data_IF_765736595948
#
_entry.id   IF_765736595948
#
_cell.length_a   1.000
_cell.length_b   1.000
_cell.length_c   1.000
_cell.angle_alpha   90.00
_cell.angle_beta   90.00
_cell.angle_gamma   90.00
#
_symmetry.space_group_name_H-M   'P 1'
#
loop_
_entity.id
_entity.type
_entity.pdbx_description
1 polymer ?
#
# COMPACT_ATOMS: atom_id res chain seq x y z
N UNK A 1 -26.15 0.06 -2.70
CA UNK A 1 -24.70 0.53 -1.97
C UNK A 1 -24.90 1.81 -1.11
N UNK A 2 -25.07 1.44 0.14
CA UNK A 2 -24.91 2.61 1.40
C UNK A 2 -24.32 3.13 1.57
N UNK A 3 -23.46 4.63 2.44
CA UNK A 3 -22.31 5.21 2.54
C UNK A 3 -22.10 4.75 3.96
N UNK A 4 -20.45 4.75 4.27
CA UNK A 4 -19.87 4.25 5.12
C UNK A 4 -20.38 5.03 6.61
N UNK A 5 -20.10 5.07 7.89
CA UNK A 5 -19.69 5.88 8.39
C UNK A 5 -18.59 7.02 8.43
N UNK A 6 -19.18 7.75 9.09
CA UNK A 6 -17.88 9.29 9.17
C UNK A 6 -16.57 8.25 10.08
N UNK A 7 -15.56 8.67 9.24
CA UNK A 7 -14.04 7.95 9.78
C UNK A 7 -14.20 6.35 9.86
N UNK A 8 -14.98 5.86 9.22
CA UNK A 8 -14.64 4.45 8.37
C UNK A 8 -14.10 4.04 7.20
N UNK A 9 -13.72 3.51 6.81
CA UNK A 9 -12.98 2.94 5.37
C UNK A 9 -14.15 2.66 4.64
N UNK A 10 -14.28 3.01 3.32
CA UNK A 10 -14.84 2.60 1.93
C UNK A 10 -14.23 2.98 1.00
N UNK A 11 -14.96 2.59 -0.13
CA UNK A 11 -14.59 2.40 -1.53
C UNK A 11 -15.01 3.43 -1.89
N UNK A 12 -14.09 4.47 -2.63
CA UNK A 12 -14.48 5.91 -3.52
C UNK A 12 -15.42 5.70 -4.21
N UNK A 13 -16.83 6.23 -4.82
CA UNK A 13 -17.62 6.59 -5.57
C UNK A 13 -18.00 7.95 -6.10
N UNK A 14 -17.72 7.71 -7.08
CA UNK A 14 -17.40 9.56 -7.85
C UNK A 14 -18.63 9.51 -8.87
N UNK A 15 -19.18 10.99 -9.02
CA UNK A 15 -19.86 11.73 -10.06
C UNK A 15 -19.46 13.05 -9.96
N UNK A 16 -19.59 12.67 -11.19
CA UNK A 16 -19.30 14.05 -11.91
C UNK A 16 -20.33 15.10 -12.54
N UNK A 17 -20.33 16.22 -12.10
CA UNK A 17 -21.94 16.61 -12.58
C UNK A 17 -21.42 17.73 -13.31
N UNK A 18 -20.48 17.95 -13.76
CA UNK A 18 -20.36 19.19 -14.83
C UNK A 18 -19.65 18.77 -16.14
N UNK A 19 -19.56 17.78 -16.26
CA UNK A 19 -19.19 16.74 -17.50
C UNK A 19 -20.37 16.33 -18.35
N UNK A 20 -20.45 16.90 -19.55
CA UNK A 20 -21.97 16.73 -20.10
C UNK A 20 -21.19 15.47 -21.35
N UNK A 21 -20.08 15.11 -21.76
CA UNK A 21 -19.92 14.81 -23.50
C UNK A 21 -19.38 13.53 -22.72
N UNK A 22 -18.94 12.80 -21.39
CA UNK A 22 -18.79 11.50 -20.94
C UNK A 22 -18.90 11.74 -19.51
N UNK A 23 -20.59 11.56 -19.11
CA UNK A 23 -20.87 11.08 -17.88
C UNK A 23 -20.50 10.54 -16.86
N UNK A 24 -19.75 10.92 -15.39
CA UNK A 24 -19.72 9.91 -14.66
C UNK A 24 -20.43 9.82 -13.54
N UNK A 25 -21.69 8.47 -13.67
CA UNK A 25 -22.36 8.67 -12.21
C UNK A 25 -22.07 7.26 -11.87
N UNK A 26 -21.75 7.56 -10.54
CA UNK A 26 -21.82 6.67 -9.45
C UNK A 26 -20.55 5.72 -10.00
N UNK A 27 -19.40 6.19 -10.30
CA UNK A 27 -18.50 5.55 -10.67
C UNK A 27 -17.75 4.71 -9.41
N UNK A 28 -17.13 3.64 -9.23
CA UNK A 28 -16.10 2.71 -8.26
C UNK A 28 -14.98 3.03 -8.79
N UNK A 29 -14.68 3.34 -8.36
CA UNK A 29 -12.85 3.78 -8.38
C UNK A 29 -12.31 2.60 -8.08
N UNK A 30 -12.49 1.52 -6.90
CA UNK A 30 -11.49 0.53 -6.66
C UNK A 30 -11.27 1.33 -5.39
N UNK A 31 -10.89 2.75 -5.34
CA UNK A 31 -10.03 3.28 -4.36
C UNK A 31 -10.40 2.57 -2.86
N UNK A 32 -9.80 2.86 -1.87
CA UNK A 32 -10.35 2.84 -0.95
C UNK A 32 -9.78 4.46 0.08
N UNK A 33 -10.77 4.57 0.30
CA UNK A 33 -10.26 6.02 1.33
C UNK A 33 -10.66 5.99 2.68
N UNK A 34 -10.31 7.01 3.60
CA UNK A 34 -11.48 7.25 5.03
C UNK A 34 -11.50 9.16 4.96
N UNK A 35 -12.87 9.33 5.29
CA UNK A 35 -13.22 10.82 5.18
C UNK A 35 -12.44 10.88 6.62
N UNK A 36 -12.21 12.24 6.05
CA UNK A 36 -11.44 13.33 7.35
C UNK A 36 -12.49 13.89 8.14
N UNK A 37 -13.38 13.56 9.00
CA UNK A 37 -14.75 14.88 9.65
C UNK A 37 -14.08 16.18 9.76
N UNK A 38 -13.05 16.59 10.55
CA UNK A 38 -12.39 17.92 10.75
C UNK A 38 -12.65 18.94 10.05
N UNK A 39 -12.62 20.21 10.03
CA UNK A 39 -12.75 21.14 9.52
C UNK A 39 -11.34 21.04 9.17
N UNK A 40 -10.95 22.13 7.70
CA UNK A 40 -9.53 22.19 7.33
C UNK A 40 -9.06 23.63 7.99
N UNK A 41 -8.07 23.63 8.79
CA UNK A 41 -7.23 24.89 9.32
C UNK A 41 -7.30 26.18 8.23
N UNK A 42 -7.24 25.81 6.91
CA UNK A 42 -7.21 26.89 6.26
C UNK A 42 -8.38 27.54 5.90
N UNK A 43 -9.71 26.48 6.12
CA UNK A 43 -10.94 27.54 6.26
C UNK A 43 -11.93 26.90 4.58
N UNK A 44 -11.05 25.56 4.02
CA UNK A 44 -11.97 25.12 2.71
C UNK A 44 -13.05 24.27 3.25
N UNK A 45 -13.87 24.22 3.00
CA UNK A 45 -15.59 23.19 3.21
C UNK A 45 -15.66 21.86 2.21
N UNK A 46 -14.12 21.71 1.65
CA UNK A 46 -14.20 20.51 0.86
C UNK A 46 -13.86 19.28 1.90
N UNK A 47 -14.27 18.22 1.50
CA UNK A 47 -14.02 16.86 1.94
C UNK A 47 -12.83 16.17 1.70
N UNK A 48 -12.17 15.67 2.90
CA UNK A 48 -10.74 15.51 3.07
C UNK A 48 -10.89 13.93 3.16
N UNK A 49 -9.60 13.46 2.33
CA UNK A 49 -9.58 11.62 3.03
C UNK A 49 -7.92 12.29 3.53
N UNK A 50 -8.32 10.98 4.82
CA UNK A 50 -7.02 10.90 5.66
C UNK A 50 -6.16 10.17 4.63
N UNK A 51 -5.15 10.21 5.26
CA UNK A 51 -3.76 10.06 4.43
C UNK A 51 -4.06 9.83 2.80
N UNK A 52 -5.03 10.11 2.11
CA UNK A 52 -5.37 10.09 1.11
C UNK A 52 -6.24 8.89 0.26
N UNK A 53 -5.38 8.29 -0.58
CA UNK A 53 -6.02 6.83 -1.45
C UNK A 53 -5.17 5.96 -0.02
N UNK A 54 -5.68 5.27 0.66
CA UNK A 54 -5.33 4.20 1.18
C UNK A 54 -4.93 2.65 0.64
N UNK A 55 -5.48 2.36 -0.36
CA UNK A 55 -5.28 1.15 -1.41
C UNK A 55 -6.59 0.93 -2.21
N UNK A 56 -6.15 -0.25 -2.95
CA UNK A 56 -7.14 -0.74 -4.29
C UNK A 56 -7.82 -1.73 -3.61
N UNK A 57 -9.61 -1.75 -3.31
CA UNK A 57 -10.46 -2.81 -2.97
C UNK A 57 -10.16 -4.19 -4.10
N UNK A 58 -8.97 -3.88 -5.01
CA UNK A 58 -8.84 -4.86 -6.23
C UNK A 58 -7.85 -5.66 -6.00
N UNK A 59 -6.81 -5.19 -5.09
CA UNK A 59 -5.56 -5.40 -5.40
C UNK A 59 -5.00 -5.74 -3.51
N UNK A 60 -6.42 -5.90 -2.69
CA UNK A 60 -5.93 -6.76 -1.56
C UNK A 60 -5.73 -8.10 -1.71
N UNK A 61 -5.11 -8.69 -0.57
CA UNK A 61 -4.08 -10.18 -0.66
C UNK A 61 -4.76 -10.58 0.86
N UNK A 62 -5.15 -11.73 1.19
CA UNK A 62 -5.32 -11.99 2.72
C UNK A 62 -3.62 -13.02 2.65
N UNK A 63 -3.18 -12.59 3.79
CA UNK A 63 -1.87 -13.38 4.37
C UNK A 63 -2.38 -13.63 5.90
N UNK A 64 -2.13 -14.71 5.75
CA UNK A 64 -2.72 -15.28 7.26
C UNK A 64 -3.75 -14.75 7.78
N UNK A 65 -5.20 -14.86 7.59
CA UNK A 65 -6.21 -14.29 7.68
C UNK A 65 -5.94 -12.36 8.39
N UNK A 66 -5.01 -11.83 7.33
CA UNK A 66 -4.52 -10.18 7.43
C UNK A 66 -5.28 -9.75 6.57
N UNK A 67 -5.56 -8.88 5.55
CA UNK A 67 -5.99 -7.85 4.72
C UNK A 67 -4.88 -6.86 4.47
N UNK A 68 -4.33 -7.32 3.68
CA UNK A 68 -2.52 -6.71 3.48
C UNK A 68 -2.56 -5.61 1.89
N UNK A 69 -3.11 -4.48 1.99
CA UNK A 69 -2.98 -3.74 0.50
C UNK A 69 -1.57 -3.81 0.34
N UNK A 70 -0.89 -3.85 -0.80
CA UNK A 70 0.44 -3.60 -1.40
C UNK A 70 0.89 -1.98 -1.26
N UNK A 71 -0.03 -1.21 -1.33
CA UNK A 71 0.12 0.28 -1.14
C UNK A 71 0.47 0.36 0.27
N UNK A 72 0.12 -0.24 1.60
CA UNK A 72 0.38 -0.26 3.17
C UNK A 72 1.95 -0.74 3.06
N UNK A 73 1.95 -1.85 2.40
CA UNK A 73 3.34 -2.69 2.83
C UNK A 73 4.92 -1.51 2.16
N UNK A 74 4.41 -1.28 0.87
CA UNK A 74 5.03 -0.29 0.44
C UNK A 74 5.27 1.13 0.56
N UNK A 75 4.86 1.45 1.45
CA UNK A 75 4.70 2.55 1.93
C UNK A 75 5.69 2.14 3.84
N UNK A 76 5.57 1.09 4.24
CA UNK A 76 5.96 1.08 5.24
C UNK A 76 7.60 0.45 4.68
N UNK A 77 8.04 -0.29 3.87
CA UNK A 77 9.29 -0.18 3.66
C UNK A 77 10.11 1.28 3.02
N UNK A 78 9.47 1.59 2.05
CA UNK A 78 10.36 3.35 2.05
C UNK A 78 10.18 4.47 3.00
N UNK A 79 9.96 3.68 4.40
CA UNK A 79 10.30 4.69 5.56
C UNK A 79 11.66 4.78 5.69
N UNK A 80 12.11 3.08 5.51
CA UNK A 80 13.84 3.24 5.46
C UNK A 80 14.23 4.08 4.01
N UNK A 81 14.79 4.85 4.59
CA UNK A 81 15.56 5.44 3.49
C UNK A 81 17.00 4.71 2.88
N UNK A 82 17.12 3.69 3.78
CA UNK A 82 18.76 2.66 2.72
C UNK A 82 18.09 2.28 1.96
N UNK A 83 16.54 2.10 1.77
CA UNK A 83 16.50 0.67 0.84
C UNK A 83 15.90 1.58 -0.62
N UNK A 84 17.28 1.36 -1.50
CA UNK A 84 16.71 2.01 -2.61
C UNK A 84 16.05 1.25 -3.77
N UNK A 85 15.33 0.02 -3.26
CA UNK A 85 14.59 -1.20 -4.32
C UNK A 85 14.09 -1.71 -3.65
N UNK A 86 12.90 -2.65 -3.86
CA UNK A 86 12.73 -3.78 -3.19
C UNK A 86 11.28 -4.51 -4.06
N UNK A 87 11.30 -5.70 -3.76
CA UNK A 87 10.30 -6.70 -4.17
C UNK A 87 9.79 -7.51 -3.04
N UNK A 88 8.04 -7.31 -3.37
CA UNK A 88 7.07 -8.12 -2.36
C UNK A 88 6.95 -8.89 -3.26
N UNK A 89 7.11 -10.10 -2.87
CA UNK A 89 5.92 -11.78 -2.99
C UNK A 89 5.11 -12.00 -2.25
N UNK A 90 4.50 -12.41 -2.92
CA UNK A 90 3.32 -13.47 -1.72
C UNK A 90 3.03 -14.57 -2.36
N UNK A 91 3.51 -15.73 -1.61
CA UNK A 91 3.60 -17.02 -2.68
C UNK A 91 2.55 -18.05 -1.76
N UNK A 92 2.21 -19.00 -1.37
CA UNK A 92 1.51 -19.59 -0.99
C UNK A 92 1.74 -21.17 -1.40
N UNK A 93 2.53 -21.65 0.02
CA UNK A 93 2.48 -22.73 0.52
C UNK A 93 1.89 -23.69 1.11
N UNK A 94 1.64 -25.20 1.16
CA UNK A 94 0.63 -25.46 1.87
C UNK A 94 -0.51 -25.35 2.26
N UNK A 95 -0.96 -23.97 1.22
CA UNK A 95 -2.38 -23.36 1.38
C UNK A 95 -2.15 -22.13 2.38
N UNK A 96 -1.04 -21.64 2.67
CA UNK A 96 -0.99 -20.85 3.80
C UNK A 96 0.07 -19.42 2.80
N UNK A 97 -0.58 -18.30 3.03
CA UNK A 97 -0.31 -17.22 2.66
C UNK A 97 1.25 -16.74 3.05
N UNK A 98 2.14 -16.50 2.64
CA UNK A 98 3.91 -16.14 2.51
C UNK A 98 4.09 -14.75 2.14
N UNK A 99 4.37 -14.15 3.32
CA UNK A 99 5.62 -12.40 2.19
C UNK A 99 5.91 -12.65 2.97
N UNK A 100 7.01 -12.58 1.21
CA UNK A 100 8.42 -12.60 1.33
C UNK A 100 8.82 -11.15 0.43
N UNK A 101 10.41 -10.25 0.97
CA UNK A 101 10.39 -8.50 0.95
C UNK A 101 11.83 -9.11 0.67
N UNK A 102 12.43 -9.00 -0.53
CA UNK A 102 13.48 -8.84 -1.57
C UNK A 102 14.24 -7.34 -1.46
N UNK A 103 14.91 -6.70 -0.48
CA UNK A 103 15.35 -5.55 -0.27
C UNK A 103 17.02 -5.61 -1.39
N UNK A 104 17.21 -4.08 -1.95
CA UNK A 104 18.43 -4.04 -2.21
C UNK A 104 18.59 -2.89 -1.42
N UNK A 105 19.90 -2.46 -0.35
CA UNK A 105 20.36 -1.67 0.63
C UNK A 105 21.43 -1.16 0.22
N UNK A 106 21.14 0.53 0.50
CA UNK A 106 22.47 1.36 -0.13
C UNK A 106 23.99 1.00 0.36
N UNK A 107 24.88 1.07 -0.22
CA UNK A 107 26.48 0.46 0.35
C UNK A 107 27.12 1.06 1.61
N UNK A 108 26.62 2.08 1.54
CA UNK A 108 26.57 2.99 3.05
C UNK A 108 26.43 2.62 4.24
N UNK A 109 24.98 1.61 3.75
CA UNK A 109 24.20 1.51 5.46
C UNK A 109 24.38 0.18 5.84
N UNK A 110 23.50 -0.28 7.07
CA UNK A 110 24.25 -1.70 7.88
C UNK A 110 22.94 -2.39 7.09
N UNK A 111 23.36 -3.50 6.40
CA UNK A 111 22.04 -4.47 5.99
C UNK A 111 21.22 -4.86 7.19
N UNK A 112 21.90 -5.46 8.30
CA UNK A 112 20.90 -5.78 9.62
C UNK A 112 20.10 -4.91 10.36
N UNK A 113 20.71 -3.76 10.57
CA UNK A 113 19.57 -2.69 11.26
C UNK A 113 18.14 -2.05 10.17
N UNK A 114 18.61 -1.79 8.71
CA UNK A 114 17.50 -1.72 7.67
C UNK A 114 16.77 -2.72 7.45
N UNK A 115 17.31 -4.37 7.39
CA UNK A 115 16.63 -5.12 7.87
C UNK A 115 14.82 -5.25 9.00
N UNK A 116 15.68 -5.12 10.27
CA UNK A 116 15.15 -5.52 11.24
C UNK A 116 14.11 -3.55 11.25
N UNK A 117 14.61 -2.33 10.59
CA UNK A 117 13.75 -1.70 10.66
C UNK A 117 12.55 -1.80 9.97
N UNK A 118 12.37 -2.20 8.63
CA UNK A 118 11.57 -2.82 7.78
C UNK A 118 10.63 -3.87 8.72
N UNK A 119 11.31 -4.80 9.13
CA UNK A 119 10.20 -5.62 9.90
C UNK A 119 9.65 -5.33 10.88
N UNK A 120 10.21 -4.50 11.64
CA UNK A 120 9.50 -3.86 12.57
C UNK A 120 8.60 -2.82 11.96
N UNK A 121 8.60 -2.08 11.31
CA UNK A 121 7.37 -1.26 10.87
C UNK A 121 6.49 -2.22 10.36
N UNK A 122 6.49 -3.43 9.67
CA UNK A 122 5.83 -4.07 8.84
C UNK A 122 4.99 -4.81 10.44
N UNK A 123 5.89 -5.46 11.34
CA UNK A 123 5.14 -6.15 12.54
C UNK A 123 4.44 -5.31 12.90
N UNK A 124 4.47 -3.60 13.39
CA UNK A 124 4.00 -3.06 14.41
C UNK A 124 2.70 -2.11 13.62
N UNK A 125 2.13 -2.02 12.19
CA UNK A 125 1.53 -1.44 11.79
C UNK A 125 0.49 -2.66 11.00
N UNK A 126 1.05 -3.90 10.82
CA UNK A 126 0.32 -4.96 10.39
C UNK A 126 -0.09 -5.88 10.93
N UNK A 127 0.88 -6.13 11.91
CA UNK A 127 0.90 -7.58 12.56
C UNK A 127 1.37 -8.81 11.79
N UNK A 128 2.52 -8.39 10.70
CA UNK A 128 2.74 -9.19 10.31
C UNK A 128 4.44 -9.65 10.10
N UNK A 129 4.45 -10.95 10.22
CA UNK A 129 6.45 -11.16 9.99
C UNK A 129 6.75 -11.61 8.64
N UNK A 130 7.22 -10.44 7.82
CA UNK A 130 7.52 -11.36 6.25
C UNK A 130 8.69 -12.01 6.65
N UNK A 131 9.33 -12.91 5.32
CA UNK A 131 10.42 -13.32 5.33
C UNK A 131 10.91 -11.96 4.52
N UNK A 132 12.30 -11.43 4.80
CA UNK A 132 13.23 -10.01 4.35
C UNK A 132 14.47 -10.63 3.98
N UNK A 133 14.25 -10.89 2.96
CA UNK A 133 15.90 -11.46 2.31
C UNK A 133 16.85 -9.95 1.72
N UNK A 134 18.09 -9.95 2.20
CA UNK A 134 18.87 -8.49 1.38
C UNK A 134 19.65 -9.37 -0.02
N UNK A 135 19.12 -8.49 -1.24
CA UNK A 135 19.65 -9.12 -2.39
C UNK A 135 20.83 -8.01 -2.48
N UNK A 136 21.87 -7.90 -3.44
CA UNK A 136 22.79 -7.38 -4.46
C UNK A 136 22.27 -6.49 -5.12
N UNK A 137 22.74 -4.96 -5.33
CA UNK A 137 22.57 -3.76 -5.97
C UNK A 137 22.74 -4.37 -7.68
N UNK A 138 20.97 -3.82 -7.47
CA UNK A 138 21.29 -3.83 -9.33
C UNK A 138 20.32 -5.46 -9.47
N UNK A 139 19.77 -6.47 -8.58
CA UNK A 139 19.06 -7.30 -9.16
C UNK A 139 17.88 -7.16 -9.50
N UNK A 140 17.37 -6.26 -8.81
CA UNK A 140 15.64 -5.72 -8.86
C UNK A 140 15.46 -5.07 -10.06
N UNK A 141 14.25 -5.15 -10.90
CA UNK A 141 14.28 -4.47 -12.04
C UNK A 141 14.43 -3.38 -11.52
N UNK A 142 14.67 -1.78 -12.20
CA UNK A 142 14.82 -0.72 -12.07
C UNK A 142 13.66 -0.46 -12.92
N UNK A 143 11.93 0.67 -12.67
CA UNK A 143 10.84 0.92 -13.39
C UNK A 143 11.22 2.05 -13.66
N UNK A 144 11.00 2.67 -15.51
CA UNK A 144 10.78 3.94 -15.58
C UNK A 144 9.88 4.34 -15.69
N UNK A 145 8.34 4.14 -15.80
CA UNK A 145 7.19 4.27 -15.40
C UNK A 145 6.12 4.04 -14.05
N UNK A 146 5.30 2.82 -14.19
CA UNK A 146 4.72 2.24 -13.26
C UNK A 146 5.28 1.27 -12.65
N UNK A 147 5.91 1.03 -11.62
CA UNK A 147 6.30 0.30 -10.80
C UNK A 147 5.22 -0.77 -10.24
N UNK A 148 6.12 -2.33 -10.58
CA UNK A 148 5.39 -3.68 -10.54
C UNK A 148 6.20 -4.03 -9.70
N UNK A 149 5.50 -3.29 -8.13
CA UNK A 149 6.94 -3.72 -6.87
C UNK A 149 6.51 -5.29 -6.24
N UNK A 150 5.12 -5.28 -6.24
CA UNK A 150 4.31 -6.51 -5.64
C UNK A 150 3.76 -7.56 -6.41
N UNK A 151 3.78 -8.65 -6.16
CA UNK A 151 3.38 -9.88 -6.95
C UNK A 151 2.79 -11.12 -6.53
N UNK A 152 2.01 -11.82 -6.46
CA UNK A 152 1.46 -12.42 -6.18
C UNK A 152 1.50 -13.93 -7.00
N UNK A 153 2.02 -15.23 -6.91
CA UNK A 153 2.25 -16.34 -7.02
C UNK A 153 1.15 -17.30 -6.50
N UNK A 154 0.53 -17.87 -7.82
CA UNK A 154 -0.61 -18.79 -7.26
C UNK A 154 0.28 -20.17 -7.26
#
# INVERSE_FOLDING_TARGET
>A
MEPVPEGEQGELVITKLGRIGYPVNRYRSGDLVRLNPESCECGRTFVRFEGGVLGRSDDMVVVRGINVFPSAVENLVRQCEAVEEFRITVSTERKMAHLTIDLEISKNADEETSRHTVDQAIQNELSLRPEIKVVPSGTLPRFEMKAKRFHVEK
#
